data_IF_656098558803
#
_entry.id   IF_656098558803
#
_cell.length_a   1.000
_cell.length_b   1.000
_cell.length_c   1.000
_cell.angle_alpha   90.00
_cell.angle_beta   90.00
_cell.angle_gamma   90.00
#
_symmetry.space_group_name_H-M   'P 1'
#
loop_
_entity.id
_entity.type
_entity.pdbx_description
1 polymer ?
#
# COMPACT_ATOMS: atom_id res chain seq x y z
N UNK A 1 10.20 -30.20 -1.59
CA UNK A 1 9.95 -30.07 -0.85
C UNK A 1 8.29 -29.29 -0.56
N UNK A 2 7.65 -29.13 0.49
CA UNK A 2 6.29 -27.93 0.27
C UNK A 2 6.54 -26.52 -0.30
N UNK A 3 7.82 -26.49 0.60
CA UNK A 3 8.10 -24.85 0.00
C UNK A 3 8.11 -24.79 -1.79
N UNK A 4 8.77 -25.21 -2.30
CA UNK A 4 8.26 -25.47 -3.47
C UNK A 4 6.99 -24.84 -4.31
N UNK A 5 6.01 -26.07 -3.84
CA UNK A 5 4.52 -25.85 -4.24
C UNK A 5 3.84 -24.46 -4.06
N UNK A 6 4.43 -24.06 -2.97
CA UNK A 6 4.49 -22.46 -2.96
C UNK A 6 4.49 -21.30 -3.57
N UNK A 7 6.28 -21.61 -4.23
CA UNK A 7 6.58 -20.61 -4.82
C UNK A 7 6.13 -20.32 -6.44
N UNK A 8 5.62 -19.08 -6.29
CA UNK A 8 4.79 -18.60 -7.42
C UNK A 8 6.07 -18.07 -8.86
N UNK A 9 4.91 -18.99 -9.87
CA UNK A 9 6.12 -18.72 -10.87
C UNK A 9 5.60 -17.15 -11.54
N UNK A 10 6.43 -16.54 -12.91
CA UNK A 10 6.09 -15.30 -13.52
C UNK A 10 4.76 -15.41 -14.22
N UNK A 11 4.22 -16.80 -14.53
CA UNK A 11 3.19 -16.79 -15.64
C UNK A 11 1.72 -16.70 -14.20
N UNK A 12 1.90 -17.28 -13.04
CA UNK A 12 0.63 -17.03 -12.24
C UNK A 12 0.25 -15.46 -11.77
N UNK A 13 1.67 -14.51 -11.65
CA UNK A 13 1.52 -13.13 -11.78
C UNK A 13 0.50 -12.70 -13.27
N UNK A 14 1.02 -12.66 -14.34
CA UNK A 14 1.22 -12.40 -15.34
C UNK A 14 -0.97 -12.55 -15.77
N UNK A 15 -1.07 -14.12 -15.35
CA UNK A 15 -2.55 -14.35 -15.32
C UNK A 15 -3.29 -13.43 -14.51
N UNK A 16 -2.83 -12.84 -13.24
CA UNK A 16 -4.14 -12.56 -12.41
C UNK A 16 -4.16 -10.92 -13.15
N UNK A 17 -3.29 -10.51 -13.83
CA UNK A 17 -3.34 -9.27 -14.97
C UNK A 17 -3.18 -7.95 -13.40
N UNK A 18 -2.30 -8.10 -12.46
CA UNK A 18 -2.15 -7.00 -11.61
C UNK A 18 -2.35 -5.84 -12.12
N UNK A 19 -1.58 -5.42 -13.15
CA UNK A 19 -1.25 -4.35 -13.05
C UNK A 19 -2.38 -3.26 -14.17
N UNK A 20 -3.48 -3.77 -14.22
CA UNK A 20 -4.48 -3.38 -15.28
C UNK A 20 -5.48 -2.89 -14.77
N UNK A 21 -5.60 -2.82 -13.53
CA UNK A 21 -6.65 -1.88 -12.69
C UNK A 21 -5.24 -1.10 -11.75
N UNK A 22 -4.35 -1.46 -11.86
CA UNK A 22 -3.20 -0.97 -10.49
C UNK A 22 -3.17 0.63 -10.25
N UNK A 23 -2.75 1.20 -11.39
CA UNK A 23 -2.82 2.60 -11.12
C UNK A 23 -4.19 3.70 -10.56
N UNK A 24 -5.02 2.93 -11.05
CA UNK A 24 -6.60 3.67 -10.25
C UNK A 24 -6.59 3.42 -9.01
N UNK A 25 -6.36 1.96 -8.64
CA UNK A 25 -6.52 1.65 -7.15
C UNK A 25 -5.54 2.13 -6.12
N UNK A 26 -4.44 2.79 -6.77
CA UNK A 26 -3.30 3.23 -6.29
C UNK A 26 -3.13 5.18 -6.37
N UNK A 27 -3.92 5.63 -7.08
CA UNK A 27 -4.62 6.85 -7.27
C UNK A 27 -5.75 7.17 -5.67
N UNK A 28 -6.64 6.60 -5.81
CA UNK A 28 -7.46 6.42 -4.83
C UNK A 28 -7.15 6.17 -3.30
N UNK A 29 -6.26 4.92 -3.47
CA UNK A 29 -6.26 4.63 -2.03
C UNK A 29 -5.02 5.95 -1.64
N UNK A 30 -4.12 6.64 -2.30
CA UNK A 30 -3.03 7.82 -2.02
C UNK A 30 -3.51 8.86 -1.40
N UNK A 31 -4.74 9.25 -2.52
CA UNK A 31 -5.95 10.41 -2.43
C UNK A 31 -6.84 10.57 -1.26
N UNK A 32 -7.03 9.27 -0.89
CA UNK A 32 -8.24 9.19 -0.04
C UNK A 32 -7.03 9.14 1.44
N UNK A 33 -6.05 8.96 1.60
CA UNK A 33 -5.75 8.76 2.62
C UNK A 33 -4.30 9.72 2.99
N UNK A 34 -3.86 10.68 2.28
CA UNK A 34 -2.87 11.78 1.94
C UNK A 34 -1.78 10.95 1.69
N UNK A 35 -1.04 10.26 1.05
CA UNK A 35 -0.26 9.73 0.87
C UNK A 35 0.43 9.63 -0.55
N UNK A 36 1.58 9.96 -0.85
CA UNK A 36 1.67 9.99 -2.36
C UNK A 36 2.60 8.48 -2.93
N UNK A 37 2.71 8.24 -3.92
CA UNK A 37 3.02 6.93 -4.38
C UNK A 37 4.12 6.12 -3.85
N UNK A 38 5.17 7.18 -3.39
CA UNK A 38 6.58 6.13 -3.01
C UNK A 38 5.97 5.74 -1.56
N UNK A 39 5.16 6.81 -0.75
CA UNK A 39 4.91 6.45 0.53
C UNK A 39 4.15 4.97 0.68
N UNK A 40 3.08 4.85 -0.17
CA UNK A 40 2.35 3.73 -0.48
C UNK A 40 3.17 2.38 -1.04
N UNK A 41 4.01 2.61 -1.73
CA UNK A 41 5.28 1.14 -2.15
C UNK A 41 5.96 1.02 -0.78
N UNK A 42 6.27 1.79 -0.26
CA UNK A 42 7.09 1.87 1.03
C UNK A 42 6.08 0.91 2.26
N UNK A 43 5.13 1.35 2.14
CA UNK A 43 4.60 0.58 3.29
C UNK A 43 4.15 -0.91 3.22
N UNK A 44 3.96 -1.16 1.72
CA UNK A 44 3.45 -2.23 1.45
C UNK A 44 4.64 -3.13 1.27
N UNK A 45 5.71 -2.79 1.05
CA UNK A 45 7.42 -3.19 1.31
C UNK A 45 7.16 -3.83 2.97
N UNK A 46 7.13 -2.94 3.65
CA UNK A 46 7.63 -2.74 5.18
C UNK A 46 6.57 -4.07 5.60
N UNK A 47 5.23 -4.08 5.29
CA UNK A 47 4.16 -5.09 5.62
C UNK A 47 4.64 -6.00 4.94
N UNK A 48 5.23 -6.59 4.04
CA UNK A 48 5.87 -7.86 3.74
C UNK A 48 6.71 -8.24 4.55
N UNK A 49 7.72 -7.32 5.03
CA UNK A 49 8.79 -7.96 6.08
C UNK A 49 8.24 -8.00 7.67
N UNK A 50 6.85 -7.73 7.79
CA UNK A 50 6.57 -7.62 9.34
C UNK A 50 6.86 -7.04 10.49
N UNK A 51 8.26 -7.01 10.85
CA UNK A 51 9.05 -6.52 12.00
C UNK A 51 10.33 -5.79 11.24
N UNK A 52 10.48 -4.11 11.00
CA UNK A 52 11.25 -4.05 10.49
C UNK A 52 12.20 -3.07 11.78
N UNK A 53 13.28 -2.41 11.11
CA UNK A 53 13.82 -1.27 11.68
C UNK A 53 13.91 0.19 11.21
N UNK A 54 14.33 1.50 11.52
CA UNK A 54 14.34 2.48 10.81
C UNK A 54 15.77 2.24 9.79
N UNK A 55 16.70 0.92 10.36
CA UNK A 55 18.10 0.54 9.68
C UNK A 55 17.14 0.15 8.61
N UNK A 56 16.51 -0.71 8.19
CA UNK A 56 15.95 -1.65 7.23
C UNK A 56 15.31 0.11 6.23
N UNK A 57 14.61 1.07 7.03
CA UNK A 57 14.42 2.12 5.80
C UNK A 57 15.63 2.82 5.33
N UNK A 58 16.75 2.79 6.21
CA UNK A 58 17.94 3.45 5.69
C UNK A 58 18.95 2.72 4.59
N UNK A 59 18.76 1.45 4.44
CA UNK A 59 19.43 0.40 3.78
C UNK A 59 18.46 -0.37 2.48
N UNK A 60 17.26 -0.49 3.09
CA UNK A 60 16.88 -0.78 2.36
C UNK A 60 16.48 -1.05 0.69
N UNK A 61 16.14 0.49 0.77
CA UNK A 61 15.86 0.68 -1.08
C UNK A 61 16.02 2.46 -0.96
N UNK A 62 17.38 2.71 -1.49
CA UNK A 62 18.18 3.63 -2.06
C UNK A 62 16.77 4.97 -2.91
N UNK A 63 15.56 4.57 -3.25
CA UNK A 63 14.67 5.53 -3.77
C UNK A 63 13.75 6.11 -2.49
N UNK A 64 13.41 4.91 -1.70
CA UNK A 64 12.91 5.48 -0.39
C UNK A 64 13.30 6.43 0.46
N UNK A 65 14.73 5.73 0.84
CA UNK A 65 15.48 6.58 1.95
C UNK A 65 16.28 7.96 1.85
N UNK A 66 16.30 8.28 0.55
CA UNK A 66 16.63 9.44 0.49
C UNK A 66 15.80 10.83 0.66
N UNK A 67 14.38 10.79 0.98
CA UNK A 67 13.33 11.48 1.54
C UNK A 67 13.48 10.90 3.01
N UNK A 68 14.34 11.14 3.85
CA UNK A 68 14.49 10.61 5.23
C UNK A 68 13.17 11.37 5.77
N UNK A 69 12.92 12.71 5.70
CA UNK A 69 11.73 12.92 6.31
C UNK A 69 10.18 12.21 6.46
N UNK A 70 10.44 11.47 5.40
CA UNK A 70 9.12 10.20 5.02
C UNK A 70 8.82 9.39 6.12
N UNK A 71 9.75 8.90 7.08
CA UNK A 71 10.19 7.89 7.90
C UNK A 71 9.40 8.66 9.15
N UNK A 72 9.44 9.73 9.49
CA UNK A 72 8.92 10.74 10.09
C UNK A 72 7.84 10.92 10.30
N UNK A 73 7.45 11.02 9.25
CA UNK A 73 5.76 11.68 8.46
C UNK A 73 4.78 10.40 8.92
N UNK A 74 5.60 9.71 7.95
CA UNK A 74 4.89 7.88 8.31
C UNK A 74 4.14 7.64 9.84
N UNK A 75 5.31 7.54 10.68
CA UNK A 75 4.95 7.30 11.86
C UNK A 75 4.42 7.90 12.76
N UNK A 76 4.51 9.89 12.46
CA UNK A 76 3.52 10.61 12.68
C UNK A 76 1.93 10.59 12.56
N UNK A 77 1.69 10.26 11.43
CA UNK A 77 0.88 9.84 10.85
C UNK A 77 0.22 9.05 10.87
N UNK A 78 0.63 7.92 11.98
CA UNK A 78 0.12 6.17 12.22
C UNK A 78 -0.05 5.22 11.23
N UNK A 79 0.97 5.47 10.16
CA UNK A 79 1.13 4.45 9.16
C UNK A 79 1.75 3.37 9.72
N UNK A 80 2.84 3.68 10.42
CA UNK A 80 4.14 3.13 11.09
C UNK A 80 3.95 3.24 12.57
N UNK A 81 3.77 2.31 12.90
CA UNK A 81 3.79 1.98 14.94
C UNK A 81 4.98 1.27 15.73
N UNK A 82 5.47 1.67 16.88
CA UNK A 82 6.32 1.21 17.60
C UNK A 82 5.72 -0.14 18.11
N UNK A 83 6.55 -1.37 17.82
CA UNK A 83 5.92 -2.76 18.24
C UNK A 83 6.58 -3.11 19.30
N UNK A 84 7.97 -2.58 19.52
CA UNK A 84 8.76 -2.59 20.55
C UNK A 84 9.97 -1.55 20.81
N UNK A 85 9.85 -0.83 21.88
CA UNK A 85 11.09 0.07 21.96
C UNK A 85 12.28 -0.32 22.49
N UNK A 86 13.40 -0.10 21.69
CA UNK A 86 14.74 -0.15 22.32
C UNK A 86 14.87 0.00 23.42
N UNK A 87 15.35 -1.09 24.45
CA UNK A 87 16.13 -0.56 25.77
C UNK A 87 17.06 -0.56 25.45
N UNK A 88 17.55 -0.05 26.92
CA UNK A 88 19.45 0.03 27.45
C UNK A 88 20.24 -1.18 27.55
N UNK A 89 19.76 -2.12 27.18
CA UNK A 89 20.53 -3.67 27.79
C UNK A 89 21.18 -4.03 26.34
N UNK A 90 20.37 -5.02 25.61
CA UNK A 90 20.39 -5.62 24.33
C UNK A 90 20.69 -5.49 23.21
N UNK A 91 19.50 -4.69 23.37
CA UNK A 91 18.25 -4.54 22.07
C UNK A 91 18.80 -3.22 21.00
N UNK A 92 19.56 -3.06 20.29
CA UNK A 92 20.18 -2.18 18.91
C UNK A 92 19.47 -1.44 18.82
N UNK A 93 18.08 -1.56 18.31
CA UNK A 93 17.24 -1.19 17.81
C UNK A 93 16.04 -0.69 18.27
N UNK A 94 15.05 0.02 18.02
CA UNK A 94 13.42 0.09 18.29
C UNK A 94 12.45 -0.75 16.99
N UNK A 95 12.17 -1.47 17.22
CA UNK A 95 11.46 -2.98 16.40
C UNK A 95 9.48 -1.72 15.92
N UNK A 96 9.41 -1.85 14.74
CA UNK A 96 8.38 -1.43 13.85
C UNK A 96 7.33 -2.05 13.06
N UNK A 97 6.36 -1.87 13.27
CA UNK A 97 5.53 -2.38 12.23
C UNK A 97 4.45 -1.86 11.60
N UNK A 98 3.97 -2.25 10.28
CA UNK A 98 2.90 -1.35 9.97
C UNK A 98 1.39 -1.22 10.66
N UNK A 99 0.94 -0.40 10.66
CA UNK A 99 -0.42 0.08 12.17
C UNK A 99 -1.49 -1.02 11.42
N UNK A 100 -2.64 -0.93 12.25
CA UNK A 100 -3.98 -1.89 12.31
C UNK A 100 -4.66 -1.07 10.58
N UNK A 101 -4.16 0.44 10.90
CA UNK A 101 -4.89 1.11 9.62
C UNK A 101 -3.84 1.19 8.23
N UNK A 102 -2.91 0.93 8.66
CA UNK A 102 -2.22 0.34 7.31
C UNK A 102 -2.65 -0.99 6.52
N UNK A 103 -2.34 -1.83 7.58
CA UNK A 103 -3.12 -3.00 7.16
C UNK A 103 -4.02 -3.77 6.40
N UNK A 104 -5.27 -2.91 7.44
CA UNK A 104 -6.62 -2.80 6.36
C UNK A 104 -6.88 -1.93 5.38
N UNK A 105 -5.78 -0.86 4.73
CA UNK A 105 -5.37 -0.60 3.76
C UNK A 105 -5.13 -1.13 2.78
N UNK A 106 -4.29 -1.64 2.81
CA UNK A 106 -3.63 -2.79 2.08
C UNK A 106 -4.23 -4.04 1.61
N UNK A 107 -4.89 -4.44 2.58
CA UNK A 107 -5.65 -5.60 2.37
C UNK A 107 -6.62 -5.23 1.52
N UNK A 108 -7.52 -4.22 1.67
CA UNK A 108 -8.58 -3.19 0.85
C UNK A 108 -7.79 -3.45 -0.59
N UNK A 109 -6.58 -3.06 -0.62
CA UNK A 109 -5.85 -2.83 -2.29
C UNK A 109 -6.24 -4.14 -2.87
N UNK A 110 -5.75 -5.08 -2.17
CA UNK A 110 -5.38 -6.31 -2.33
C UNK A 110 -6.75 -6.91 -2.87
N UNK A 111 -7.88 -6.55 -2.61
CA UNK A 111 -9.03 -7.68 -2.52
C UNK A 111 -9.94 -6.53 -3.75
N UNK A 112 -9.39 -5.52 -3.47
CA UNK A 112 -9.98 -4.96 -5.07
C UNK A 112 -9.62 -5.42 -6.10
N UNK A 113 -8.09 -5.41 -6.38
CA UNK A 113 -6.69 -5.66 -7.45
C UNK A 113 -7.48 -7.18 -7.68
N UNK A 114 -7.85 -8.43 -6.65
CA UNK A 114 -8.10 -9.77 -7.22
C UNK A 114 -9.92 -9.86 -7.41
N UNK A 115 -10.35 -8.63 -7.56
CA UNK A 115 -11.98 -8.93 -7.76
C UNK A 115 -13.18 -8.88 -6.57
N UNK A 116 -12.25 -9.18 -5.29
CA UNK A 116 -12.96 -9.82 -4.15
C UNK A 116 -13.66 -8.57 -3.97
N UNK A 117 -13.71 -7.20 -3.77
CA UNK A 117 -14.68 -6.14 -3.39
C UNK A 117 -14.00 -4.78 -4.67
N UNK A 118 -15.37 -4.37 -4.45
CA UNK A 118 -15.54 -2.75 -5.67
C UNK A 118 -14.80 -1.58 -4.83
N UNK A 119 -14.23 -0.79 -5.79
CA UNK A 119 -13.54 0.74 -5.70
C UNK A 119 -14.69 1.55 -4.94
N UNK A 120 -14.84 1.76 -3.92
CA UNK A 120 -15.78 2.86 -3.45
C UNK A 120 -16.42 3.88 -4.19
N UNK A 121 -17.50 3.98 -4.17
CA UNK A 121 -17.98 4.86 -5.53
C UNK A 121 -18.75 6.20 -4.53
N UNK A 122 -18.69 5.86 -3.08
CA UNK A 122 -19.58 7.40 -2.28
C UNK A 122 -18.55 7.82 -2.01
N UNK A 123 -18.80 9.69 -2.17
CA UNK A 123 -18.07 10.68 -1.84
C UNK A 123 -17.42 10.80 -0.26
N UNK A 124 -18.28 9.81 0.32
CA UNK A 124 -17.61 9.99 1.98
C UNK A 124 -16.14 8.91 1.49
N UNK A 125 -16.28 8.09 1.28
CA UNK A 125 -15.21 6.86 0.95
C UNK A 125 -14.54 6.82 -0.29
N UNK A 126 -14.73 7.91 -1.48
CA UNK A 126 -13.74 8.05 -2.17
C UNK A 126 -13.73 9.84 -2.62
N UNK A 127 -12.52 10.22 -2.40
CA UNK A 127 -12.02 11.68 -2.43
C UNK A 127 -12.10 12.17 -3.64
N UNK A 128 -12.02 10.96 -4.78
CA UNK A 128 -11.85 11.34 -6.53
C UNK A 128 -13.09 11.70 -6.80
N UNK A 129 -14.07 10.95 -5.81
CA UNK A 129 -15.85 11.47 -6.52
C UNK A 129 -16.29 12.73 -6.08
N UNK A 130 -15.45 13.29 -4.93
CA UNK A 130 -15.80 14.72 -4.86
C UNK A 130 -14.88 15.69 -5.72
N UNK A 131 -13.89 15.58 -6.49
CA UNK A 131 -13.70 16.26 -7.68
C UNK A 131 -14.31 16.63 -9.00
N UNK A 132 -14.45 17.86 -9.64
CA UNK A 132 -14.80 18.36 -10.53
C UNK A 132 -14.01 18.88 -12.29
N UNK A 133 -12.69 18.17 -11.69
CA UNK A 133 -11.40 18.79 -12.69
C UNK A 133 -11.82 17.55 -13.74
N UNK A 134 -11.05 17.66 -14.76
CA UNK A 134 -10.51 17.33 -16.05
C UNK A 134 -10.65 15.87 -15.78
N UNK A 135 -8.99 15.23 -14.89
CA UNK A 135 -8.49 14.56 -14.27
C UNK A 135 -9.27 13.67 -13.49
N UNK A 136 -10.52 14.15 -12.76
CA UNK A 136 -11.07 13.45 -12.05
C UNK A 136 -11.90 12.89 -12.69
N UNK A 137 -12.70 13.58 -13.66
CA UNK A 137 -13.65 12.52 -14.50
C UNK A 137 -13.30 11.49 -15.04
N UNK A 138 -11.34 11.85 -15.95
CA UNK A 138 -11.12 10.42 -15.96
C UNK A 138 -10.98 9.00 -15.07
N UNK A 139 -11.05 10.20 -14.14
CA UNK A 139 -10.69 9.18 -12.65
C UNK A 139 -11.86 7.96 -12.32
N UNK A 140 -12.92 9.36 -12.25
CA UNK A 140 -14.20 8.55 -12.38
C UNK A 140 -14.66 7.04 -13.31
N UNK A 141 -14.42 7.44 -14.39
CA UNK A 141 -14.50 6.02 -15.58
C UNK A 141 -13.67 5.61 -15.64
N UNK A 142 -12.52 5.32 -14.63
CA UNK A 142 -11.77 4.42 -14.72
C UNK A 142 -12.23 3.66 -13.20
N UNK A 143 -12.72 4.27 -12.59
CA UNK A 143 -13.31 3.47 -11.33
C UNK A 143 -14.85 2.76 -11.62
N UNK A 144 -15.79 3.39 -12.75
CA UNK A 144 -16.83 2.22 -13.63
C UNK A 144 -16.39 1.33 -13.93
N UNK A 145 -15.16 1.65 -14.39
CA UNK A 145 -14.43 0.19 -15.46
C UNK A 145 -13.81 -0.67 -14.99
N UNK A 146 -13.29 -0.51 -14.05
CA UNK A 146 -12.66 -1.54 -12.83
C UNK A 146 -13.94 -2.19 -11.90
N UNK A 147 -15.09 -1.50 -11.39
CA UNK A 147 -16.15 -2.73 -11.27
C UNK A 147 -16.80 -2.96 -11.75
N UNK A 148 -17.31 -2.77 -13.04
CA UNK A 148 -17.54 -3.69 -13.94
C UNK A 148 -16.57 -4.84 -14.50
N UNK A 149 -15.53 -4.90 -14.57
CA UNK A 149 -14.77 -5.77 -15.07
C UNK A 149 -14.69 -7.07 -14.10
N UNK A 150 -15.67 -8.27 -14.71
CA UNK A 150 -15.59 -9.31 -13.72
C UNK A 150 -14.28 -10.63 -14.16
N UNK A 151 -13.42 -9.75 -14.45
CA UNK A 151 -12.44 -10.70 -14.55
C UNK A 151 -11.27 -10.94 -14.14
N UNK A 152 -11.29 -9.37 -13.26
CA UNK A 152 -10.04 -9.47 -12.31
C UNK A 152 -9.89 -10.35 -11.29
#
# INVERSE_FOLDING_TARGET
GLGDVYKRQAKDIKDIGLFKHYRIVRKWACKNNNLNDADLELLIYFDCMDLFTRQDFLNGTYTYSWDKRRWQRLVREGWITVWRHRNNTTQKYSLYKTSVKCKLLINKIYRILLGQEDLPTSKQRNVIMQGKTYTDKVMKKAIELINKDKTR
#
